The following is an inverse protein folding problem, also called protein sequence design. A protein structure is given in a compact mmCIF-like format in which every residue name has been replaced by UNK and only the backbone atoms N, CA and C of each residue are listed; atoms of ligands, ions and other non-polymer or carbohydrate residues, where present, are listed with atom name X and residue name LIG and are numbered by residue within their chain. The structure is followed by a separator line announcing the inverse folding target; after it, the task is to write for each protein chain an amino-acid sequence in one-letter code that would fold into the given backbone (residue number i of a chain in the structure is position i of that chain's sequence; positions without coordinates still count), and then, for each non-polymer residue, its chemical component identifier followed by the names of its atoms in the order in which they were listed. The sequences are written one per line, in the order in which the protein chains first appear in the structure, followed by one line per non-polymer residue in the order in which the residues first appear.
data_IF_160416818156
#
_entry.id   IF_160416818156
#
_cell.length_a   1.000
_cell.length_b   1.000
_cell.length_c   1.000
_cell.angle_alpha   90.00
_cell.angle_beta   90.00
_cell.angle_gamma   90.00
#
_symmetry.space_group_name_H-M   'P 1'
#
loop_
_entity.id
_entity.type
_entity.pdbx_description
1 polymer ?
#
# COMPACT_ATOMS: atom_id res chain seq x y z
N UNK A 1 -6.33 -11.45 0.49
CA UNK A 1 -7.22 -10.85 -0.53
C UNK A 1 -7.72 -9.69 -0.12
N UNK A 2 -7.59 -8.81 -0.97
CA UNK A 2 -8.31 -7.30 -0.40
C UNK A 2 -10.25 -7.90 -0.83
N UNK A 3 -10.72 -6.88 0.46
CA UNK A 3 -12.00 -7.08 0.22
C UNK A 3 -12.54 -5.75 0.02
N UNK A 4 -13.95 -5.42 -0.73
CA UNK A 4 -14.52 -4.81 -1.25
C UNK A 4 -14.43 -3.59 0.17
N UNK A 5 -14.87 -3.70 1.44
CA UNK A 5 -14.79 -2.82 2.42
C UNK A 5 -13.26 -2.28 2.50
N UNK A 6 -12.71 -2.77 2.57
CA UNK A 6 -10.88 -2.57 2.53
C UNK A 6 -10.76 -1.61 1.34
N UNK A 7 -11.24 -1.42 0.60
CA UNK A 7 -11.33 -0.19 -0.29
C UNK A 7 -11.92 0.86 -0.18
N UNK A 8 -13.30 0.74 0.57
CA UNK A 8 -13.65 2.20 1.15
C UNK A 8 -13.19 2.52 2.17
N UNK A 9 -12.71 1.90 3.41
CA UNK A 9 -11.72 2.10 4.23
C UNK A 9 -10.53 3.06 4.28
N UNK A 10 -10.21 2.89 2.81
CA UNK A 10 -8.96 3.52 2.36
C UNK A 10 -9.13 4.50 1.64
N UNK A 11 -10.27 4.50 0.58
CA UNK A 11 -10.59 6.11 0.12
C UNK A 11 -11.24 7.03 0.95
N UNK A 12 -11.62 6.41 2.28
CA UNK A 12 -11.99 7.52 3.27
C UNK A 12 -10.50 7.63 3.69
N UNK A 13 -9.40 7.16 3.76
CA UNK A 13 -8.08 7.45 4.15
C UNK A 13 -7.54 8.46 3.11
N UNK A 14 -7.61 8.47 1.84
CA UNK A 14 -7.23 9.41 0.97
C UNK A 14 -7.80 10.48 1.19
N UNK A 15 -8.88 10.81 1.95
CA UNK A 15 -9.39 12.17 1.65
C UNK A 15 -9.09 12.77 3.58
N UNK A 16 -8.54 11.73 3.90
CA UNK A 16 -8.15 12.21 5.44
C UNK A 16 -7.46 13.23 5.85
N UNK A 17 -7.67 14.36 7.07
CA UNK A 17 -6.75 14.95 7.54
C UNK A 17 -5.05 14.74 7.89
N UNK A 18 -4.19 15.34 7.68
CA UNK A 18 -3.28 14.54 7.93
C UNK A 18 -2.40 13.80 7.35
N UNK A 19 -0.96 13.46 7.57
CA UNK A 19 -0.35 12.84 6.46
C UNK A 19 -0.52 11.39 6.70
N UNK A 20 0.11 10.50 5.97
CA UNK A 20 -0.18 8.96 5.81
C UNK A 20 1.10 8.38 5.22
N UNK A 21 2.07 7.58 5.26
CA UNK A 21 2.91 7.16 5.69
C UNK A 21 2.13 6.14 4.66
N UNK A 22 2.12 5.64 3.36
CA UNK A 22 1.80 4.72 2.54
C UNK A 22 3.34 3.56 2.11
N UNK A 23 3.11 2.43 2.12
CA UNK A 23 4.55 1.88 1.59
C UNK A 23 3.87 0.92 0.83
N UNK A 24 4.41 0.44 -0.55
CA UNK A 24 4.40 -1.33 -0.95
C UNK A 24 5.38 -1.49 -1.11
N UNK A 25 5.76 -2.46 -0.18
CA UNK A 25 7.06 -3.86 -0.06
C UNK A 25 7.13 -4.68 -0.61
N UNK A 26 8.41 -5.06 -1.62
CA UNK A 26 8.64 -6.39 -2.41
C UNK A 26 8.76 -7.47 -0.54
N UNK A 27 8.20 -8.51 -0.73
CA UNK A 27 8.11 -9.49 0.23
C UNK A 27 8.02 -10.81 -0.30
N UNK A 28 8.71 -10.76 -1.92
CA UNK A 28 8.22 -11.87 -3.15
C UNK A 28 9.49 -13.49 -1.84
N UNK A 29 8.72 -14.27 -1.56
CA UNK A 29 10.02 -15.16 -1.38
C UNK A 29 10.82 -16.04 -2.38
N UNK A 30 10.47 -16.02 -3.52
CA UNK A 30 11.07 -16.54 -4.34
C UNK A 30 12.01 -15.90 -4.72
N UNK A 31 12.53 -14.41 -4.32
CA UNK A 31 13.86 -13.63 -4.98
C UNK A 31 14.92 -13.58 -3.74
N UNK A 32 15.44 -14.31 -4.13
CA UNK A 32 17.02 -14.42 -3.25
C UNK A 32 17.19 -13.30 -2.38
N UNK A 33 17.03 -11.51 -2.84
CA UNK A 33 16.93 -10.46 -2.11
C UNK A 33 16.24 -10.57 -0.80
N UNK A 34 14.90 -11.23 -1.03
CA UNK A 34 13.99 -10.99 -0.01
C UNK A 34 14.09 -12.90 1.27
N UNK A 35 15.01 -13.17 0.87
CA UNK A 35 15.51 -14.32 1.74
C UNK A 35 16.04 -14.01 2.84
N UNK A 36 15.49 -15.06 4.40
CA UNK A 36 16.17 -14.26 5.54
C UNK A 36 16.02 -12.80 6.08
N UNK A 37 14.15 -12.20 5.05
CA UNK A 37 14.22 -11.11 5.73
C UNK A 37 14.51 -9.89 5.17
N UNK A 38 15.23 -10.51 4.01
CA UNK A 38 16.08 -9.33 3.30
C UNK A 38 14.83 -7.66 3.05
N UNK A 39 13.91 -8.21 2.40
CA UNK A 39 12.91 -7.51 2.71
C UNK A 39 12.46 -5.76 3.39
N UNK A 40 13.25 -6.56 5.01
CA UNK A 40 13.24 -5.05 5.69
C UNK A 40 14.37 -4.44 5.92
N UNK A 41 15.85 -5.09 5.20
CA UNK A 41 16.77 -3.72 4.78
C UNK A 41 16.43 -2.69 3.28
N UNK A 42 15.51 -3.80 2.92
CA UNK A 42 14.84 -2.58 1.73
C UNK A 42 14.05 -1.42 2.04
N UNK A 43 13.23 -2.07 3.11
CA UNK A 43 12.32 -0.97 3.91
C UNK A 43 13.01 0.23 4.66
N UNK A 44 13.94 0.00 5.37
CA UNK A 44 15.07 0.82 6.24
C UNK A 44 15.50 1.42 5.05
N UNK A 45 16.02 1.27 3.97
CA UNK A 45 16.55 2.17 2.91
C UNK A 45 15.74 3.14 2.02
N UNK A 46 14.41 2.63 1.87
CA UNK A 46 13.33 3.46 1.48
C UNK A 46 12.86 4.54 2.39
N UNK A 47 12.86 3.97 3.72
CA UNK A 47 12.28 4.98 5.04
C UNK A 47 13.52 6.05 4.99
N UNK A 48 14.47 5.99 5.11
CA UNK A 48 15.59 6.54 4.93
C UNK A 48 15.58 7.55 3.89
N UNK A 49 15.49 7.11 2.91
CA UNK A 49 15.64 7.96 1.62
C UNK A 49 14.08 9.01 1.70
N UNK A 50 12.90 8.14 2.15
CA UNK A 50 11.36 9.29 2.47
C UNK A 50 11.80 9.92 3.39
N UNK A 51 12.40 10.02 4.48
CA UNK A 51 13.15 10.69 5.98
C UNK A 51 13.78 12.26 4.96
N UNK A 52 15.21 11.52 4.19
CA UNK A 52 16.01 12.94 3.64
C UNK A 52 15.32 13.75 3.04
N UNK A 53 13.91 12.96 2.58
CA UNK A 53 13.25 14.00 1.20
C UNK A 53 12.34 15.26 2.45
N UNK A 54 12.14 14.90 3.50
CA UNK A 54 11.69 15.51 4.19
C UNK A 54 11.83 16.00 5.96
N UNK A 55 13.30 16.90 5.54
CA UNK A 55 14.01 16.88 6.87
C UNK A 55 13.35 17.79 7.61
N UNK A 56 13.07 17.43 9.01
CA UNK A 56 12.67 18.60 10.03
C UNK A 56 11.32 17.69 10.30
N UNK A 57 10.47 16.96 9.62
CA UNK A 57 9.68 15.85 10.00
C UNK A 57 9.30 15.10 10.97
N UNK A 58 9.11 15.33 12.50
CA UNK A 58 9.31 13.79 13.29
C UNK A 58 8.19 13.34 12.97
N UNK A 59 7.03 14.00 12.53
CA UNK A 59 5.96 12.85 12.48
C UNK A 59 6.31 11.78 11.57
N UNK A 60 6.80 11.91 10.69
CA UNK A 60 7.32 10.78 9.49
C UNK A 60 8.48 10.26 9.89
N UNK A 61 9.73 10.73 11.18
CA UNK A 61 10.48 9.70 11.35
C UNK A 61 9.88 8.64 12.69
N UNK A 62 8.95 9.44 13.52
CA UNK A 62 7.67 8.77 14.23
C UNK A 62 6.99 7.63 13.62
N UNK A 63 6.69 7.72 13.11
CA UNK A 63 5.43 7.15 11.69
C UNK A 63 6.71 5.51 11.05
N UNK A 64 7.76 6.04 10.77
CA UNK A 64 8.65 5.31 10.21
C UNK A 64 9.19 4.10 11.00
N UNK A 65 9.07 4.46 12.26
CA UNK A 65 9.76 3.68 13.00
C UNK A 65 8.90 2.49 13.43
N UNK A 66 7.19 3.03 13.46
CA UNK A 66 6.36 2.44 13.93
C UNK A 66 6.03 1.36 12.76
N UNK A 67 5.89 1.81 11.33
CA UNK A 67 6.10 1.01 10.66
C UNK A 67 6.98 -0.32 10.15
N UNK A 68 8.41 0.19 10.49
CA UNK A 68 9.63 -1.16 10.41
C UNK A 68 8.96 -2.16 12.22
N UNK A 69 8.52 -1.47 12.76
CA UNK A 69 8.29 -2.98 14.09
C UNK A 69 7.14 -3.63 13.90
N UNK A 70 6.09 -2.91 13.42
CA UNK A 70 4.67 -3.76 12.25
C UNK A 70 5.84 -4.87 11.21
N UNK A 71 6.68 -4.63 10.50
CA UNK A 71 7.11 -5.14 9.23
C UNK A 71 8.21 -6.27 9.59
N UNK A 72 9.06 -6.22 11.25
CA UNK A 72 8.97 -7.65 11.81
C UNK A 72 8.48 -8.42 12.23
N UNK A 73 6.84 -8.21 12.42
CA UNK A 73 5.95 -9.03 12.46
C UNK A 73 5.14 -9.82 11.80
N UNK A 74 5.44 -9.48 10.15
CA UNK A 74 4.94 -9.58 9.25
C UNK A 74 5.10 -11.13 8.67
N UNK A 75 4.37 -12.02 8.01
CA UNK A 75 4.24 -13.09 7.40
C UNK A 75 4.67 -13.13 6.35
N UNK A 76 5.46 -13.30 5.45
CA UNK A 76 5.70 -12.66 3.81
C UNK A 76 5.21 -13.66 3.34
N UNK A 77 3.67 -14.34 3.07
CA UNK A 77 2.79 -14.79 2.24
C UNK A 77 2.59 -14.70 0.75
N UNK A 78 3.28 -13.50 0.29
CA UNK A 78 3.20 -13.06 -1.51
C UNK A 78 3.96 -12.28 -2.05
N UNK A 79 3.55 -11.79 -2.59
CA UNK A 79 4.74 -10.78 -3.54
C UNK A 79 4.61 -9.41 -2.67
N UNK A 80 3.98 -8.81 -2.59
CA UNK A 80 4.26 -7.00 -2.14
C UNK A 80 2.84 -7.00 -0.93
N UNK A 81 3.67 -6.41 0.56
CA UNK A 81 3.43 -5.90 1.38
C UNK A 81 2.67 -4.32 1.19
N UNK A 82 1.48 -4.31 1.48
CA UNK A 82 0.67 -3.08 1.08
C UNK A 82 0.25 -2.15 2.82
N UNK A 83 0.57 -1.49 2.95
CA UNK A 83 1.31 -1.09 4.51
C UNK A 83 0.47 0.55 4.80
N UNK A 84 -0.35 1.31 5.28
CA UNK A 84 -0.92 2.40 5.71
C UNK A 84 -0.75 2.59 6.91
N UNK A 85 -0.06 3.80 6.98
CA UNK A 85 -0.43 4.27 8.48
C UNK A 85 -0.29 5.38 8.73
N UNK A 86 -1.40 6.11 9.68
CA UNK A 86 -2.01 7.13 9.44
C UNK A 86 -2.25 7.34 11.18
N UNK A 87 -0.97 7.98 11.66
CA UNK A 87 -0.92 8.38 13.38
C UNK A 87 -2.17 9.13 14.14
N UNK A 88 -2.26 9.88 13.17
CA UNK A 88 -3.03 10.86 13.72
C UNK A 88 -4.76 10.24 13.88
N UNK A 89 -5.07 9.50 12.94
CA UNK A 89 -6.32 8.70 13.02
C UNK A 89 -6.37 7.30 14.33
N UNK A 90 -5.06 6.97 14.75
CA UNK A 90 -4.45 5.90 14.95
C UNK A 90 -4.56 4.24 13.87
N UNK A 91 -4.81 4.72 12.62
CA UNK A 91 -5.45 3.71 11.68
C UNK A 91 -3.73 3.21 11.11
N UNK A 92 -4.22 1.86 10.98
CA UNK A 92 -3.10 1.03 10.68
C UNK A 92 -3.72 -0.16 9.24
N UNK A 93 -3.65 -0.29 8.09
CA UNK A 93 -4.10 -0.95 7.28
C UNK A 93 -2.64 -1.51 6.27
N UNK A 94 -3.13 -3.58 6.67
CA UNK A 94 -1.25 -4.15 6.30
C UNK A 94 -2.06 -5.64 5.31
N UNK A 95 -2.12 -5.44 4.66
CA UNK A 95 -2.28 -6.76 4.01
C UNK A 95 -1.26 -7.38 2.95
N UNK A 96 -1.07 -8.69 2.77
CA UNK A 96 -0.01 -9.37 2.09
C UNK A 96 -0.98 -10.15 0.63
N UNK A 97 -0.45 -9.00 -0.84
CA UNK A 97 -1.04 -9.27 -1.42
C UNK A 97 -0.30 -10.32 -2.45
N UNK A 98 -1.08 -11.41 -3.14
CA UNK A 98 0.24 -12.50 -4.41
C UNK A 98 0.33 -11.66 -5.63
N UNK A 99 -0.04 -10.54 -5.84
CA UNK A 99 0.00 -9.25 -6.85
C UNK A 99 1.25 -8.71 -7.01
N UNK A 100 2.66 -8.52 -7.45
CA UNK A 100 3.49 -8.03 -7.63
C UNK A 100 3.03 -6.13 -7.49
N UNK A 101 3.85 -5.36 -6.92
CA UNK A 101 3.34 -3.93 -7.07
C UNK A 101 5.00 -3.47 -7.24
N UNK A 102 5.35 -2.17 -8.25
CA UNK A 102 6.89 -1.29 -7.80
C UNK A 102 6.56 -1.03 -6.17
N UNK A 103 7.74 -1.41 -5.70
CA UNK A 103 8.84 -0.90 -4.33
C UNK A 103 8.75 0.68 -4.06
N UNK A 104 8.14 0.98 -3.29
CA UNK A 104 7.79 2.70 -3.49
C UNK A 104 7.55 3.18 -1.53
N UNK A 105 7.60 4.26 -1.46
CA UNK A 105 7.09 4.83 -0.11
C UNK A 105 6.17 5.97 0.04
N UNK A 106 5.41 6.45 0.19
CA UNK A 106 4.78 7.69 0.41
C UNK A 106 4.65 8.50 1.53
N UNK A 107 4.54 9.60 1.84
CA UNK A 107 4.87 10.34 2.72
C UNK A 107 3.61 11.84 2.49
N UNK A 108 2.35 11.00 1.95
CA UNK A 108 1.63 12.44 1.51
C UNK A 108 0.35 12.80 2.73
N UNK A 109 -0.75 14.12 2.17
CA UNK A 109 -2.02 14.14 2.65
C UNK A 109 -2.61 13.37 2.24
N UNK A 110 -3.04 12.61 3.04
CA UNK A 110 -3.83 10.98 2.85
C UNK A 110 -2.94 9.77 2.20
N UNK A 111 -3.97 8.93 2.20
CA UNK A 111 -2.94 7.67 2.00
C UNK A 111 -2.64 7.90 -0.18
N UNK A 112 -1.79 7.47 -0.28
CA UNK A 112 -1.11 7.14 -2.00
C UNK A 112 -2.00 5.72 -1.96
N UNK A 113 -3.03 6.14 -3.03
CA UNK A 113 -3.52 4.73 -3.55
C UNK A 113 -3.46 4.25 -4.85
N UNK A 114 -2.87 5.15 -5.89
CA UNK A 114 -2.85 5.36 -7.07
C UNK A 114 -1.94 3.51 -7.52
N UNK A 115 -0.69 3.26 -6.91
CA UNK A 115 -0.37 1.94 -7.65
C UNK A 115 -1.41 1.31 -7.52
N UNK A 116 -2.21 0.51 -6.18
CA UNK A 116 -2.71 0.09 -6.02
C UNK A 116 -3.99 -0.42 -6.66
N UNK A 117 -4.68 1.26 -7.04
CA UNK A 117 -6.05 1.03 -7.96
C UNK A 117 -5.77 0.86 -9.46
N UNK A 118 -4.62 1.45 -9.84
CA UNK A 118 -4.02 1.14 -11.13
C UNK A 118 -3.57 -0.39 -11.45
N UNK A 119 -2.98 -1.12 -10.53
CA UNK A 119 -2.88 -2.61 -10.83
C UNK A 119 -3.95 -3.42 -10.03
N UNK A 120 -5.44 -2.36 -9.63
CA UNK A 120 -6.50 -4.16 -9.77
C UNK A 120 -7.35 -3.44 -10.68
N UNK A 121 -7.24 -2.35 -11.38
CA UNK A 121 -7.85 -1.95 -12.83
C UNK A 121 -6.94 -2.63 -14.06
N UNK A 122 -6.20 -3.04 -13.89
CA UNK A 122 -5.59 -3.51 -14.88
C UNK A 122 -6.08 -5.75 -14.61
N UNK A 123 -6.29 -5.80 -13.68
CA UNK A 123 -6.48 -7.39 -13.34
C UNK A 123 -8.15 -7.21 -13.44
N UNK A 124 -9.12 -6.28 -13.27
CA UNK A 124 -10.20 -5.96 -13.39
C UNK A 124 -10.56 -6.24 -15.39
N UNK A 125 -9.70 -5.92 -16.04
CA UNK A 125 -9.53 -5.71 -17.23
C UNK A 125 -9.44 -7.22 -17.86
N UNK A 126 -8.56 -8.01 -17.09
CA UNK A 126 -8.97 -9.52 -16.96
C UNK A 126 -10.00 -10.22 -16.42
N UNK A 127 -10.58 -9.27 -15.90
CA UNK A 127 -11.21 -11.00 -14.99
C UNK A 127 -13.10 -9.97 -15.71
N UNK A 128 -13.22 -8.75 -16.09
CA UNK A 128 -14.53 -8.82 -17.00
C UNK A 128 -14.67 -9.32 -17.81
N UNK A 129 -13.32 -9.96 -18.62
CA UNK A 129 -13.45 -10.68 -20.35
C UNK A 129 -14.00 -12.26 -19.57
N UNK A 130 -14.05 -12.47 -18.13
CA UNK A 130 -14.36 -14.03 -18.39
C UNK A 130 -16.12 -14.16 -17.46
N UNK A 131 -16.66 -12.68 -17.13
CA UNK A 131 -17.93 -12.94 -16.65
C UNK A 131 -18.20 -11.47 -17.11
N UNK A 132 -18.88 -12.42 -18.30
CA UNK A 132 -20.40 -11.31 -18.90
C UNK A 132 -21.53 -12.49 -18.24
N UNK A 133 -22.52 -11.55 -17.39
CA UNK A 133 -23.71 -11.70 -17.37
C UNK A 133 -24.21 -11.27 -16.16
N UNK A 134 -24.70 -10.12 -16.04
CA UNK A 134 -25.72 -10.01 -14.86
C UNK A 134 -25.04 -8.82 -13.95
N UNK A 135 -24.93 -7.83 -13.52
CA UNK A 135 -24.10 -7.02 -13.00
C UNK A 135 -23.09 -6.47 -12.27
N UNK A 136 -22.34 -6.04 -13.38
CA UNK A 136 -21.13 -5.20 -13.35
C UNK A 136 -22.13 -3.81 -13.47
N UNK A 137 -22.55 -3.14 -12.69
CA UNK A 137 -22.94 -1.49 -12.37
C UNK A 137 -21.89 -1.20 -11.34
N UNK A 138 -20.75 -0.95 -10.92
CA UNK A 138 -19.96 -0.36 -9.80
C UNK A 138 -18.82 0.38 -10.22
N UNK A 139 -18.43 -0.04 -11.20
CA UNK A 139 -16.72 1.08 -11.51
C UNK A 139 -16.82 1.77 -12.72
N UNK A 140 -17.49 2.72 -12.95
CA UNK A 140 -17.32 3.85 -13.90
C UNK A 140 -17.42 5.59 -13.51
N UNK A 141 -17.52 5.37 -12.15
CA UNK A 141 -17.73 6.68 -11.21
C UNK A 141 -16.46 7.58 -10.54
N UNK A 142 -15.35 6.38 -10.19
CA UNK A 142 -14.48 7.25 -9.44
C UNK A 142 -12.97 7.43 -10.20
N UNK A 143 -13.10 7.40 -11.30
CA UNK A 143 -11.64 8.31 -12.35
C UNK A 143 -12.43 9.08 -12.67
N UNK A 144 -12.28 10.38 -12.68
CA UNK A 144 -12.48 11.83 -13.49
C UNK A 144 -11.71 11.74 -14.20
N UNK A 145 -11.83 11.67 -15.39
CA UNK A 145 -12.51 13.00 -16.14
C UNK A 145 -13.81 12.13 -17.32
N UNK A 146 -14.96 12.71 -17.80
CA UNK A 146 -15.91 12.33 -19.56
C UNK A 146 -14.55 12.60 -20.34
#
# INVERSE_FOLDING_TARGET
MIRHRDIEQLQKLSQAPGNTLTVYLDVDQSKPANRKRGFETQLKDMLKQLIAQHPGDEELVTTAQEVEDIVKRVEPTGKTLVLFRHRRLGFTFRNVLKLALPPAAYWTRGAMLRPLVEALDEYERYAVVLVDSQRARLFTVFLGEI
#
